data_IF_779276684834
#
_entry.id   IF_779276684834
#
_cell.length_a   1.000
_cell.length_b   1.000
_cell.length_c   1.000
_cell.angle_alpha   90.00
_cell.angle_beta   90.00
_cell.angle_gamma   90.00
#
_symmetry.space_group_name_H-M   'P 1'
#
loop_
_entity.id
_entity.type
_entity.pdbx_description
1 polymer ?
#
# COMPACT_ATOMS: atom_id res chain seq x y z
N UNK A 1 -9.62 -0.50 10.73
CA UNK A 1 -9.60 -1.96 9.93
C UNK A 1 -8.16 -2.43 10.02
N UNK A 2 -7.48 -1.85 8.96
CA UNK A 2 -6.21 -1.79 8.47
C UNK A 2 -5.04 -1.87 9.67
N UNK A 3 -4.74 -0.88 10.02
CA UNK A 3 -4.26 -0.32 11.10
C UNK A 3 -4.43 -1.38 12.33
N UNK A 4 -5.50 -1.31 12.53
CA UNK A 4 -5.83 -2.06 13.98
C UNK A 4 -5.34 -3.73 13.94
N UNK A 5 -5.40 -4.44 13.02
CA UNK A 5 -5.28 -5.43 12.31
C UNK A 5 -3.90 -6.11 12.99
N UNK A 6 -2.94 -5.06 12.46
CA UNK A 6 -1.56 -4.67 12.47
C UNK A 6 -1.16 -4.13 14.15
N UNK A 7 -1.80 -3.63 14.84
CA UNK A 7 -1.31 -2.99 16.13
C UNK A 7 -1.82 -4.47 17.28
N UNK A 8 -2.69 -5.43 16.81
CA UNK A 8 -3.17 -6.93 17.51
C UNK A 8 -2.23 -7.80 17.47
N UNK A 9 -2.32 -7.85 15.91
CA UNK A 9 -1.51 -9.07 15.86
C UNK A 9 0.22 -8.95 15.11
N UNK A 10 1.00 -7.66 14.27
CA UNK A 10 2.42 -7.65 13.80
C UNK A 10 2.36 -8.56 12.81
N UNK A 11 1.68 -8.84 11.74
CA UNK A 11 2.26 -10.21 11.46
C UNK A 11 3.31 -9.64 10.00
N UNK A 12 4.24 -11.14 9.69
CA UNK A 12 4.92 -10.63 8.44
C UNK A 12 4.39 -9.96 6.99
N UNK A 13 3.03 -10.32 6.68
CA UNK A 13 2.36 -10.29 5.49
C UNK A 13 1.35 -9.64 5.89
N UNK A 14 1.09 -8.87 4.56
CA UNK A 14 -1.02 -8.81 4.54
C UNK A 14 -0.74 -8.32 3.15
N UNK A 15 -2.18 -9.48 3.03
CA UNK A 15 -2.93 -9.23 1.25
C UNK A 15 -3.97 -8.26 1.78
N UNK A 16 -4.17 -7.23 0.53
CA UNK A 16 -5.05 -6.20 0.53
C UNK A 16 -5.80 -6.83 -1.15
N UNK A 17 -6.93 -6.52 -0.41
CA UNK A 17 -7.88 -6.68 -2.04
C UNK A 17 -7.32 -5.69 -3.44
N UNK A 18 -7.66 -4.39 -3.15
CA UNK A 18 -7.03 -3.53 -3.62
C UNK A 18 -7.19 -2.08 -2.53
N UNK A 19 -6.29 -1.08 -3.25
CA UNK A 19 -5.72 0.15 -2.85
C UNK A 19 -6.31 1.23 -3.80
N UNK A 20 -7.23 1.77 -3.22
CA UNK A 20 -8.10 2.30 -4.48
C UNK A 20 -7.91 4.12 -3.83
N UNK A 21 -7.55 4.19 -2.77
CA UNK A 21 -8.36 5.72 -1.90
C UNK A 21 -6.94 5.80 -1.77
N UNK A 22 -6.73 7.71 -1.26
CA UNK A 22 -5.88 7.74 -0.77
C UNK A 22 -5.08 7.59 0.93
N UNK A 23 -6.75 7.47 1.83
CA UNK A 23 -6.52 7.05 2.78
C UNK A 23 -5.93 5.50 3.14
N UNK A 24 -6.15 4.91 2.13
CA UNK A 24 -5.49 3.01 2.42
C UNK A 24 -4.50 3.19 1.44
N UNK A 25 -3.89 3.77 0.72
CA UNK A 25 -2.35 4.22 0.66
C UNK A 25 -1.45 4.49 1.54
N UNK A 26 -2.11 5.76 2.37
CA UNK A 26 -1.50 6.17 3.52
C UNK A 26 -1.21 5.17 4.89
N UNK A 27 -2.18 4.31 5.05
CA UNK A 27 -2.84 3.11 5.82
C UNK A 27 -1.54 1.91 5.50
N UNK A 28 -1.40 1.74 4.25
CA UNK A 28 -0.66 0.79 3.67
C UNK A 28 0.59 1.10 4.03
N UNK A 29 1.26 2.73 3.57
CA UNK A 29 2.58 3.23 3.47
C UNK A 29 2.90 3.04 5.42
N UNK A 30 2.23 3.60 6.56
CA UNK A 30 2.65 3.10 7.73
C UNK A 30 2.49 2.16 8.36
N UNK A 31 1.95 0.60 7.67
CA UNK A 31 2.40 -0.51 8.03
C UNK A 31 3.55 -1.16 6.95
N UNK A 32 4.16 -0.40 6.18
CA UNK A 32 5.05 -0.69 5.38
C UNK A 32 6.36 -0.44 5.79
N UNK A 33 5.86 1.00 6.61
CA UNK A 33 7.28 1.30 7.30
C UNK A 33 7.49 0.83 8.65
N UNK A 34 6.67 -0.22 9.53
CA UNK A 34 6.92 -0.92 10.27
C UNK A 34 7.40 -2.34 9.86
N UNK A 35 8.17 -2.47 8.84
CA UNK A 35 8.96 -3.77 8.46
C UNK A 35 7.56 -4.81 7.48
N UNK A 36 6.51 -4.96 7.47
CA UNK A 36 5.53 -5.94 7.24
C UNK A 36 5.78 -5.56 6.08
N UNK A 37 5.65 -6.95 5.55
CA UNK A 37 5.75 -6.88 3.86
C UNK A 37 4.14 -6.31 3.76
N UNK A 38 3.78 -5.87 1.95
CA UNK A 38 2.38 -5.72 1.48
C UNK A 38 2.02 -6.72 0.16
N UNK A 39 0.82 -6.95 -0.20
CA UNK A 39 0.30 -7.21 -1.26
C UNK A 39 -0.56 -6.81 -1.65
N UNK A 40 -0.86 -6.05 -2.62
CA UNK A 40 -1.90 -5.56 -2.62
C UNK A 40 -2.21 -5.64 -4.39
N UNK A 41 -3.66 -4.96 -4.73
CA UNK A 41 -3.85 -4.78 -6.23
C UNK A 41 -3.90 -3.19 -6.57
N UNK A 42 -4.18 -2.73 -7.28
CA UNK A 42 -3.97 -1.54 -7.93
C UNK A 42 -4.71 -1.10 -8.79
N UNK A 43 -5.83 -0.31 -9.32
CA UNK A 43 -6.20 0.31 -10.68
C UNK A 43 -5.57 0.96 -11.81
N UNK A 44 -4.95 0.25 -12.71
CA UNK A 44 -4.26 1.04 -13.47
C UNK A 44 -3.82 0.05 -14.90
N UNK A 45 -3.04 0.75 -16.09
CA UNK A 45 -2.97 -0.40 -17.05
C UNK A 45 -1.93 -0.66 -17.15
N UNK A 46 -0.77 0.76 -16.77
CA UNK A 46 0.59 0.92 -16.83
C UNK A 46 1.61 1.09 -15.77
N UNK A 47 2.56 0.56 -15.34
CA UNK A 47 3.47 1.15 -14.37
C UNK A 47 3.44 2.39 -14.13
N UNK A 48 3.01 3.37 -15.42
CA UNK A 48 3.45 4.67 -15.04
C UNK A 48 2.12 4.96 -15.05
N UNK A 49 0.85 4.60 -14.42
CA UNK A 49 -0.29 5.03 -14.25
C UNK A 49 0.35 5.05 -12.55
N UNK A 50 0.02 3.95 -12.13
CA UNK A 50 0.52 3.72 -10.57
C UNK A 50 1.55 4.94 -9.79
N UNK A 51 2.44 5.30 -10.73
CA UNK A 51 3.54 6.34 -10.26
C UNK A 51 3.52 7.59 -10.38
N UNK A 52 2.21 8.00 -11.59
CA UNK A 52 1.84 8.97 -11.65
C UNK A 52 0.53 9.38 -10.88
N UNK A 53 -0.01 8.64 -10.44
CA UNK A 53 -1.01 8.25 -9.37
C UNK A 53 -0.68 9.40 -7.70
N UNK A 54 -0.98 10.35 -7.36
CA UNK A 54 -0.52 10.73 -6.40
C UNK A 54 -0.80 10.22 -4.83
N UNK A 55 -1.52 8.90 -5.31
CA UNK A 55 -1.87 8.32 -4.04
C UNK A 55 -1.48 7.24 -3.68
N UNK A 56 -0.29 6.68 -4.61
CA UNK A 56 -0.22 5.15 -4.87
C UNK A 56 1.38 5.30 -5.11
N UNK A 57 1.94 6.65 -5.30
CA UNK A 57 3.49 6.92 -5.76
C UNK A 57 4.12 6.65 -4.51
N UNK A 58 3.95 6.80 -3.43
CA UNK A 58 4.21 6.43 -1.73
C UNK A 58 4.64 4.89 -1.80
N UNK A 59 3.54 4.33 -2.50
CA UNK A 59 4.09 2.87 -2.31
C UNK A 59 5.05 1.79 -2.94
N UNK A 60 4.55 2.29 -4.65
CA UNK A 60 5.84 2.01 -5.69
C UNK A 60 6.83 2.37 -5.96
N UNK A 61 7.51 3.02 -4.99
CA UNK A 61 8.89 3.69 -5.22
C UNK A 61 9.37 4.42 -6.26
N UNK A 62 8.73 4.73 -7.07
CA UNK A 62 8.98 5.79 -7.94
C UNK A 62 9.90 4.52 -9.69
N UNK A 63 10.41 4.67 -10.73
CA UNK A 63 11.08 4.59 -11.74
C UNK A 63 12.90 5.40 -11.49
N UNK A 64 13.54 4.14 -11.84
CA UNK A 64 15.16 5.21 -11.82
C UNK A 64 15.61 4.42 -13.18
#
# INVERSE_FOLDING_TARGET
VLIEAVENHMPQVIVIDEIGTKLEALAASTIAQRGIQLVATAHGVTFENLVMNPSLDILVGGIQ
#
